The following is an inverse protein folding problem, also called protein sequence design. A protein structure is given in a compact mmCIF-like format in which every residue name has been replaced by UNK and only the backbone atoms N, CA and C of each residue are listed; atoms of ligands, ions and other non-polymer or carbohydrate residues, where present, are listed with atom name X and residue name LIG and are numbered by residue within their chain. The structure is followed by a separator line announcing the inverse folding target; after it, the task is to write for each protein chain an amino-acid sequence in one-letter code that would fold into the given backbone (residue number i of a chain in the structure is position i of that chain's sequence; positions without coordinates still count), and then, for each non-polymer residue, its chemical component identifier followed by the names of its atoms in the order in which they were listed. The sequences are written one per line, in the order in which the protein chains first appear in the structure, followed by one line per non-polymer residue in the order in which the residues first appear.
data_IF_627956644094
#
_entry.id   IF_627956644094
#
_cell.length_a   1.000
_cell.length_b   1.000
_cell.length_c   1.000
_cell.angle_alpha   90.00
_cell.angle_beta   90.00
_cell.angle_gamma   90.00
#
_symmetry.space_group_name_H-M   'P 1'
#
loop_
_entity.id
_entity.type
_entity.pdbx_description
1 polymer ?
#
# COMPACT_ATOMS: atom_id res chain seq x y z
N UNK A 1 1.89 7.14 -10.93
CA UNK A 1 0.86 8.16 -10.95
C UNK A 1 1.42 9.64 -10.27
N UNK A 2 0.98 10.49 -11.17
CA UNK A 2 1.49 12.03 -10.24
C UNK A 2 0.06 12.41 -9.58
N UNK A 3 0.05 13.09 -8.33
CA UNK A 3 -0.52 13.61 -7.37
C UNK A 3 -1.81 14.38 -8.05
N UNK A 4 -1.94 14.76 -9.09
CA UNK A 4 -3.16 15.49 -9.64
C UNK A 4 -4.33 14.19 -10.40
N UNK A 5 -3.55 13.09 -10.78
CA UNK A 5 -4.50 12.03 -11.04
C UNK A 5 -5.14 11.35 -10.05
N UNK A 6 -3.79 11.19 -8.64
CA UNK A 6 -4.83 10.68 -7.56
C UNK A 6 -5.58 11.25 -6.91
N UNK A 7 -6.10 12.63 -6.89
CA UNK A 7 -6.74 13.42 -6.46
C UNK A 7 -7.72 13.68 -7.39
N UNK A 8 -7.87 13.47 -9.00
CA UNK A 8 -8.90 13.08 -9.45
C UNK A 8 -9.77 11.92 -9.60
N UNK A 9 -8.83 10.77 -9.42
CA UNK A 9 -9.63 9.03 -8.84
C UNK A 9 -10.04 9.49 -7.29
N UNK A 10 -10.14 10.69 -6.78
CA UNK A 10 -10.68 11.09 -5.13
C UNK A 10 -9.58 9.85 -4.21
N UNK A 11 -8.27 9.97 -4.57
CA UNK A 11 -7.31 9.26 -3.78
C UNK A 11 -6.39 10.17 -3.06
N UNK A 12 -6.08 10.59 -1.60
CA UNK A 12 -5.43 11.78 -1.40
C UNK A 12 -3.94 11.08 -1.26
N UNK A 13 -2.60 11.87 -1.85
CA UNK A 13 -1.57 11.28 -1.84
C UNK A 13 -0.94 11.88 -0.89
N UNK A 14 -1.37 12.79 0.20
CA UNK A 14 -0.99 12.12 1.80
C UNK A 14 -1.04 11.26 2.32
N UNK A 15 -2.18 9.80 2.34
CA UNK A 15 -2.03 8.71 2.31
C UNK A 15 -0.94 7.75 1.52
N UNK A 16 -0.42 7.99 1.20
CA UNK A 16 1.17 7.03 0.37
C UNK A 16 2.20 7.24 1.35
N UNK A 17 2.58 7.82 2.30
CA UNK A 17 3.46 7.91 2.79
C UNK A 17 3.77 8.73 4.45
N UNK A 18 3.17 7.71 5.46
CA UNK A 18 3.65 7.83 6.87
C UNK A 18 4.95 8.02 7.19
N UNK A 19 5.92 8.67 7.48
CA UNK A 19 7.36 8.45 7.95
C UNK A 19 7.24 8.16 9.82
N UNK A 20 5.75 8.17 9.97
CA UNK A 20 6.16 7.81 11.91
C UNK A 20 6.21 6.09 11.70
N UNK A 21 5.05 5.68 10.97
CA UNK A 21 5.23 4.21 10.74
C UNK A 21 6.53 3.35 9.92
N UNK A 22 6.74 4.26 8.88
CA UNK A 22 7.45 3.86 7.88
C UNK A 22 6.45 3.27 6.87
N UNK A 23 5.30 3.31 6.59
CA UNK A 23 4.82 3.41 5.84
C UNK A 23 4.51 4.01 4.09
N UNK A 24 4.94 3.21 3.18
CA UNK A 24 4.99 3.44 2.16
C UNK A 24 4.47 2.68 0.81
N UNK A 25 3.51 3.40 -0.14
CA UNK A 25 2.84 3.17 -0.93
C UNK A 25 2.65 3.95 -2.41
N UNK A 26 2.81 3.00 -3.44
CA UNK A 26 2.97 4.04 -5.08
C UNK A 26 1.88 3.12 -5.80
N UNK A 27 1.86 3.91 -6.52
CA UNK A 27 0.17 4.06 -7.77
C UNK A 27 1.19 3.97 -9.13
N UNK A 28 0.99 3.08 -9.70
CA UNK A 28 1.57 2.84 -11.14
C UNK A 28 0.37 2.67 -12.27
N UNK A 29 0.74 2.92 -13.37
CA UNK A 29 -0.31 3.19 -14.33
C UNK A 29 0.62 3.23 -16.07
N UNK A 30 -0.24 1.74 -16.64
CA UNK A 30 0.23 1.39 -18.05
C UNK A 30 -0.06 2.33 -18.71
N UNK A 31 0.09 2.09 -19.99
CA UNK A 31 -0.93 2.82 -21.21
C UNK A 31 -1.79 2.14 -22.16
N UNK A 32 -2.13 1.18 -20.88
CA UNK A 32 -3.46 0.36 -21.14
C UNK A 32 -4.34 0.76 -19.87
N UNK A 33 -3.92 1.69 -19.16
CA UNK A 33 -5.30 1.84 -17.99
C UNK A 33 -5.32 0.82 -16.81
N UNK A 34 -4.01 0.18 -16.77
CA UNK A 34 -3.81 -0.97 -15.73
C UNK A 34 -3.48 -0.59 -14.48
N UNK A 35 -3.53 -0.75 -13.00
CA UNK A 35 -3.01 0.40 -12.16
C UNK A 35 -2.56 -0.72 -11.44
N UNK A 36 -1.26 -0.35 -10.74
CA UNK A 36 -0.47 -1.35 -9.49
C UNK A 36 -0.63 -0.16 -8.77
N UNK A 37 -1.18 -0.98 -7.43
CA UNK A 37 -0.92 -0.45 -6.06
C UNK A 37 0.20 -1.21 -5.17
N UNK A 38 1.57 -0.68 -5.51
CA UNK A 38 2.38 -1.07 -4.94
C UNK A 38 2.98 -1.11 -3.18
N UNK A 39 2.80 -1.72 -2.23
CA UNK A 39 3.39 -1.42 -0.80
C UNK A 39 4.97 -1.79 -0.95
N UNK A 40 5.72 -0.37 0.20
CA UNK A 40 6.72 -0.80 0.12
C UNK A 40 7.09 -1.96 1.39
N UNK A 41 8.42 -2.80 1.27
CA UNK A 41 8.48 -3.60 2.48
C UNK A 41 9.23 -2.97 3.18
N UNK A 42 10.16 -3.48 4.53
CA UNK A 42 10.98 -2.61 4.80
C UNK A 42 12.56 -3.33 4.56
N UNK A 43 12.79 -2.07 4.79
CA UNK A 43 14.85 -2.70 4.01
C UNK A 43 15.88 -3.82 4.62
N UNK A 44 14.99 -4.83 5.77
CA UNK A 44 15.47 -5.44 6.31
C UNK A 44 15.03 -7.24 6.34
N UNK A 45 15.27 -7.43 4.62
CA UNK A 45 15.28 -8.76 4.61
C UNK A 45 16.03 -10.07 5.42
N UNK A 46 16.83 -10.19 6.09
CA UNK A 46 17.27 -11.00 7.12
C UNK A 46 17.03 -10.70 8.75
N UNK A 47 16.45 -9.33 8.83
CA UNK A 47 16.14 -9.48 10.82
C UNK A 47 14.44 -9.46 10.76
N UNK A 48 14.02 -9.80 9.27
CA UNK A 48 12.21 -9.58 9.79
C UNK A 48 11.39 -10.35 10.97
N UNK A 49 12.13 -11.43 11.27
CA UNK A 49 11.81 -12.34 12.36
C UNK A 49 12.24 -11.93 13.94
N UNK A 50 13.04 -10.67 14.12
CA UNK A 50 13.34 -10.32 15.52
C UNK A 50 13.03 -8.89 15.54
N UNK A 51 12.63 -8.30 14.33
CA UNK A 51 12.06 -6.74 14.48
C UNK A 51 9.96 -6.68 14.30
N UNK A 52 9.39 -7.96 14.35
CA UNK A 52 8.49 -8.05 14.72
C UNK A 52 7.92 -7.72 15.86
N UNK A 53 8.91 -8.21 17.17
CA UNK A 53 8.58 -8.21 18.43
C UNK A 53 8.35 -6.47 18.62
N UNK A 54 9.11 -5.41 17.80
CA UNK A 54 9.59 -4.39 18.20
C UNK A 54 8.70 -3.19 17.41
N UNK A 55 8.24 -3.82 16.40
CA UNK A 55 7.27 -3.03 15.38
C UNK A 55 5.96 -3.36 15.43
N UNK A 56 5.02 -4.34 16.04
CA UNK A 56 3.90 -4.82 16.16
C UNK A 56 2.84 -3.89 15.97
N UNK A 57 3.28 -2.80 17.01
CA UNK A 57 2.33 -1.69 16.63
C UNK A 57 2.11 -0.58 15.65
N UNK A 58 3.42 -0.70 15.09
CA UNK A 58 3.32 -0.13 13.66
C UNK A 58 3.06 -0.64 12.79
N UNK A 59 3.14 -2.69 12.89
CA UNK A 59 2.38 -2.66 11.66
C UNK A 59 1.22 -2.77 11.86
N UNK A 60 0.73 -2.65 12.99
CA UNK A 60 -0.81 -2.76 12.96
C UNK A 60 -1.38 -1.26 12.35
N UNK A 61 -0.42 0.01 12.25
CA UNK A 61 -0.94 1.10 11.23
C UNK A 61 -1.05 0.83 10.60
N UNK A 62 0.18 0.27 9.78
CA UNK A 62 0.51 0.16 8.47
C UNK A 62 -0.84 -0.87 7.68
N UNK A 63 -0.43 -1.73 8.19
CA UNK A 63 -2.20 -2.83 8.13
C UNK A 63 -3.26 -2.44 8.05
N UNK A 64 -3.67 -1.15 8.65
CA UNK A 64 -5.20 -0.28 8.76
C UNK A 64 -5.13 0.98 7.63
N UNK A 65 -3.60 1.59 7.20
CA UNK A 65 -3.40 2.16 5.85
C UNK A 65 -3.62 1.12 4.95
N UNK A 66 -2.70 0.24 4.62
CA UNK A 66 -3.30 -0.29 3.69
C UNK A 66 -4.21 -0.57 3.20
N UNK A 67 -4.97 -1.50 4.32
CA UNK A 67 -6.81 -1.68 4.13
C UNK A 67 -7.56 -0.40 3.66
N UNK A 68 -6.91 0.90 4.24
CA UNK A 68 -7.98 2.14 3.79
C UNK A 68 -7.57 2.08 2.07
N UNK A 69 -6.26 1.85 1.88
CA UNK A 69 -5.43 2.71 0.80
C UNK A 69 -6.34 1.39 -0.26
N UNK A 70 -6.29 -0.04 -0.45
CA UNK A 70 -6.87 -1.03 -0.88
C UNK A 70 -8.21 -0.67 -1.14
N UNK A 71 -9.13 -0.10 -0.67
CA UNK A 71 -10.65 0.08 -0.72
C UNK A 71 -10.54 1.12 -1.35
N UNK A 72 -10.08 2.59 -1.41
CA UNK A 72 -9.83 3.54 -2.03
C UNK A 72 -9.65 3.31 -3.75
N UNK A 73 -8.51 2.35 -3.94
CA UNK A 73 -7.72 1.99 -5.03
C UNK A 73 -8.94 0.94 -5.69
N UNK A 74 -9.60 0.09 -4.97
CA UNK A 74 -10.63 -0.50 -5.69
C UNK A 74 -12.35 0.23 -5.80
N UNK A 75 -12.29 1.08 -5.18
CA UNK A 75 -13.46 2.11 -5.95
C UNK A 75 -12.99 2.96 -7.11
N UNK A 76 -11.94 3.36 -6.92
CA UNK A 76 -11.42 4.54 -8.00
C UNK A 76 -10.80 3.77 -9.09
N UNK A 77 -10.73 2.56 -9.35
CA UNK A 77 -10.06 1.83 -10.58
C UNK A 77 -10.81 0.62 -10.74
N UNK A 78 -11.68 -0.29 -10.41
CA UNK A 78 -12.21 -1.55 -9.82
C UNK A 78 -11.62 -3.06 -10.24
N UNK A 79 -11.88 -3.33 -11.07
CA UNK A 79 -10.84 -4.70 -11.57
C UNK A 79 -9.76 -4.16 -12.27
N UNK A 80 -9.50 -2.75 -12.98
CA UNK A 80 -8.18 -2.85 -13.50
C UNK A 80 -6.93 -2.53 -12.06
N UNK A 81 -7.29 -2.72 -11.25
CA UNK A 81 -6.00 -2.36 -10.24
C UNK A 81 -5.48 -3.63 -9.91
N UNK A 82 -4.38 -3.71 -9.92
CA UNK A 82 -3.61 -5.21 -9.51
C UNK A 82 -3.06 -4.52 -7.83
N UNK A 83 -2.67 -5.26 -6.88
CA UNK A 83 -1.86 -5.08 -5.81
C UNK A 83 -0.64 -5.89 -5.30
N UNK A 84 -0.21 -5.21 -5.14
CA UNK A 84 1.63 -5.96 -5.46
C UNK A 84 2.33 -5.55 -3.62
N UNK A 85 3.44 -6.35 -3.42
CA UNK A 85 4.42 -5.85 -2.59
C UNK A 85 5.50 -6.88 -2.25
N UNK A 86 6.43 -6.78 -1.46
CA UNK A 86 7.58 -7.98 -1.17
C UNK A 86 7.41 -7.59 0.27
N UNK A 87 8.02 -8.68 0.72
CA UNK A 87 7.95 -8.82 2.56
C UNK A 87 6.87 -8.69 2.93
N UNK A 88 7.03 -7.40 4.50
CA UNK A 88 6.00 -6.92 4.58
C UNK A 88 4.93 -6.06 3.84
N UNK A 89 5.85 -5.84 2.49
CA UNK A 89 4.39 -5.17 1.74
C UNK A 89 3.70 -5.93 0.94
N UNK A 90 4.03 -7.29 0.94
CA UNK A 90 3.37 -8.13 0.45
C UNK A 90 1.84 -8.96 1.48
N UNK A 91 2.60 -8.66 2.80
CA UNK A 91 1.66 -8.90 3.95
C UNK A 91 0.44 -7.65 3.55
N UNK A 92 0.80 -6.29 3.63
CA UNK A 92 0.02 -5.21 3.53
C UNK A 92 -0.76 -5.15 2.21
N UNK A 93 -0.28 -6.16 1.25
CA UNK A 93 -0.74 -6.05 -0.34
C UNK A 93 -1.82 -7.11 0.35
N UNK A 94 -1.33 -8.53 0.65
CA UNK A 94 -2.52 -9.45 1.09
C UNK A 94 -3.55 -9.14 2.18
N UNK A 95 -3.75 -7.73 2.83
CA UNK A 95 -4.59 -7.52 3.88
C UNK A 95 -5.59 -6.50 3.05
N UNK A 96 -4.86 -5.75 1.72
CA UNK A 96 -5.60 -4.21 1.49
C UNK A 96 -6.18 -5.14 0.39
N UNK A 97 -6.17 -6.73 -0.34
CA UNK A 97 -6.60 -7.24 -1.39
C UNK A 97 -7.71 -8.02 -0.56
N UNK A 98 -8.16 -8.14 1.00
CA UNK A 98 -9.20 -8.47 1.66
C UNK A 98 -10.80 -7.90 1.87
N UNK A 99 -10.26 -6.43 1.68
CA UNK A 99 -11.20 -5.31 1.56
C UNK A 99 -11.91 -5.77 0.19
N UNK A 100 -12.90 -6.42 -0.46
CA UNK A 100 -13.14 -6.55 -1.74
C UNK A 100 -14.93 -6.72 -1.22
#
# INVERSE_FOLDING_TARGET
MDDSALRQAGIDPALLHDAKSGFDAAFYRNDQGQVVLGFCGTDEGKDWKHNIGQGLGFADAQYASAIQLGSQAKQAFGDQVVISGHSLGGGLASASAMVN
#
